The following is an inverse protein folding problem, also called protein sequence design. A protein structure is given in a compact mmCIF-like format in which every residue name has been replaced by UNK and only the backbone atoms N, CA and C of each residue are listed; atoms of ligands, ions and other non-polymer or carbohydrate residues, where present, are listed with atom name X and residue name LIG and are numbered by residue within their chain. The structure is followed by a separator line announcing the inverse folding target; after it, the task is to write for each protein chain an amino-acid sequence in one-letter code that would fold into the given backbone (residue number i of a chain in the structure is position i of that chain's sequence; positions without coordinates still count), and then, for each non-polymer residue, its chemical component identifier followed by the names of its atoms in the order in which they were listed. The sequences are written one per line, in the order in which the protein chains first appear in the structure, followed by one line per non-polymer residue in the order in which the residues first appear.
data_IF_844770527723
#
_entry.id   IF_844770527723
#
_cell.length_a   1.000
_cell.length_b   1.000
_cell.length_c   1.000
_cell.angle_alpha   90.00
_cell.angle_beta   90.00
_cell.angle_gamma   90.00
#
_symmetry.space_group_name_H-M   'P 1'
#
loop_
_entity.id
_entity.type
_entity.pdbx_description
1 polymer ?
#
# COMPACT_ATOMS: atom_id res chain seq x y z
N UNK A 1 -52.30 -29.76 -61.00
CA UNK A 1 -53.96 -28.98 -60.72
C UNK A 1 -54.09 -30.15 -59.56
N UNK A 2 -53.42 -30.21 -58.45
CA UNK A 2 -54.60 -30.49 -57.18
C UNK A 2 -53.87 -29.71 -55.86
N UNK A 3 -54.49 -28.95 -54.92
CA UNK A 3 -54.39 -28.52 -53.34
C UNK A 3 -53.97 -29.48 -52.58
N UNK A 4 -53.72 -28.45 -51.10
CA UNK A 4 -53.69 -29.00 -50.13
C UNK A 4 -52.16 -29.80 -49.42
N UNK A 5 -51.78 -29.12 -48.50
CA UNK A 5 -52.39 -28.59 -47.02
C UNK A 5 -51.26 -28.11 -46.23
N UNK A 6 -50.97 -26.57 -45.48
CA UNK A 6 -50.11 -25.63 -44.73
C UNK A 6 -50.76 -26.38 -43.66
N UNK A 7 -50.16 -27.00 -42.95
CA UNK A 7 -50.00 -27.22 -41.39
C UNK A 7 -49.37 -25.95 -40.61
N UNK A 8 -50.44 -24.67 -40.28
CA UNK A 8 -49.76 -23.67 -39.42
C UNK A 8 -49.30 -24.48 -37.96
N UNK A 9 -48.38 -24.63 -37.23
CA UNK A 9 -48.23 -24.90 -36.19
C UNK A 9 -47.99 -23.71 -35.13
N UNK A 10 -49.26 -22.93 -34.24
CA UNK A 10 -49.19 -21.78 -33.68
C UNK A 10 -48.19 -22.24 -32.12
N UNK A 11 -47.07 -21.43 -32.71
CA UNK A 11 -46.22 -21.53 -31.58
C UNK A 11 -46.21 -19.72 -30.97
N UNK A 12 -46.99 -19.89 -29.56
CA UNK A 12 -47.41 -19.45 -28.61
C UNK A 12 -45.82 -18.46 -28.21
N UNK A 13 -45.47 -17.15 -28.85
CA UNK A 13 -44.71 -16.39 -28.36
C UNK A 13 -44.64 -15.70 -27.46
N UNK A 14 -44.41 -16.03 -25.69
CA UNK A 14 -45.07 -15.73 -23.86
C UNK A 14 -43.82 -15.00 -24.28
N UNK A 15 -44.03 -13.97 -24.27
CA UNK A 15 -43.02 -12.51 -24.59
C UNK A 15 -43.02 -12.29 -22.84
N UNK A 16 -42.20 -12.85 -21.68
CA UNK A 16 -41.85 -12.72 -20.68
C UNK A 16 -41.42 -11.60 -20.76
N UNK A 17 -41.63 -10.85 -20.26
CA UNK A 17 -41.21 -9.36 -20.06
C UNK A 17 -40.37 -9.09 -18.26
N UNK A 18 -38.93 -9.57 -18.32
CA UNK A 18 -38.39 -9.96 -16.95
C UNK A 18 -37.76 -8.20 -17.27
N UNK A 19 -38.95 -7.62 -15.96
CA UNK A 19 -38.39 -6.42 -14.63
C UNK A 19 -36.92 -6.97 -14.35
N UNK A 20 -36.05 -7.00 -14.50
CA UNK A 20 -34.91 -6.50 -14.30
C UNK A 20 -34.90 -5.30 -12.74
N UNK A 21 -35.64 -6.20 -11.85
CA UNK A 21 -35.08 -5.47 -10.42
C UNK A 21 -33.60 -5.30 -10.35
N UNK A 22 -33.10 -4.16 -10.72
CA UNK A 22 -32.09 -3.63 -10.14
C UNK A 22 -31.82 -3.78 -8.63
N UNK A 23 -30.98 -4.50 -7.98
CA UNK A 23 -30.65 -4.40 -6.86
C UNK A 23 -30.78 -2.83 -6.35
N UNK A 24 -31.56 -1.83 -5.44
CA UNK A 24 -31.42 -0.76 -5.07
C UNK A 24 -30.04 -1.42 -4.57
N UNK A 25 -29.23 -0.29 -5.24
CA UNK A 25 -27.83 0.16 -4.28
C UNK A 25 -28.44 0.22 -2.78
N UNK A 26 -27.68 -0.87 -2.05
CA UNK A 26 -27.35 -0.37 -0.76
C UNK A 26 -26.60 0.75 -0.72
N UNK A 27 -27.00 2.08 -0.14
CA UNK A 27 -26.40 3.54 -0.11
C UNK A 27 -25.67 3.04 1.12
N UNK A 28 -23.77 3.00 0.71
CA UNK A 28 -22.66 2.55 1.67
C UNK A 28 -23.50 3.94 3.05
N UNK A 29 -23.05 2.83 3.68
CA UNK A 29 -23.20 3.64 5.05
C UNK A 29 -21.94 4.92 5.12
N UNK A 30 -22.96 6.65 5.21
CA UNK A 30 -21.90 7.66 5.29
C UNK A 30 -20.77 7.19 6.56
N UNK A 31 -19.31 6.85 6.24
CA UNK A 31 -18.54 6.55 7.59
C UNK A 31 -18.30 7.70 7.74
N UNK A 32 -18.43 9.03 7.78
CA UNK A 32 -17.88 10.43 8.12
C UNK A 32 -19.14 10.35 9.04
N UNK A 33 -20.86 9.50 9.29
CA UNK A 33 -21.69 10.19 10.34
C UNK A 33 -21.30 9.20 11.61
N UNK A 34 -20.65 10.16 12.61
CA UNK A 34 -20.60 9.33 13.91
C UNK A 34 -21.86 9.86 14.94
N UNK A 35 -22.79 9.99 14.14
CA UNK A 35 -23.54 10.66 15.72
C UNK A 35 -24.34 9.34 16.25
N UNK A 36 -24.05 8.41 16.35
CA UNK A 36 -24.39 7.04 16.91
C UNK A 36 -23.30 7.16 18.33
N UNK A 37 -22.22 7.26 17.65
CA UNK A 37 -20.69 7.28 18.52
C UNK A 37 -20.81 8.20 19.48
N UNK A 38 -21.20 9.25 19.21
CA UNK A 38 -21.15 10.70 19.79
C UNK A 38 -22.68 10.86 21.16
N UNK A 39 -23.81 10.33 20.33
CA UNK A 39 -24.95 10.00 21.39
C UNK A 39 -24.38 9.47 22.32
N UNK A 40 -23.98 7.67 22.35
CA UNK A 40 -23.46 6.87 23.52
C UNK A 40 -22.65 7.79 24.06
N UNK A 41 -22.01 8.59 23.73
CA UNK A 41 -20.76 9.31 24.78
C UNK A 41 -21.33 10.57 25.70
N UNK A 42 -22.46 10.58 25.58
CA UNK A 42 -23.13 12.18 26.46
C UNK A 42 -23.44 10.92 28.02
N UNK A 43 -23.16 11.51 28.96
CA UNK A 43 -23.64 11.11 30.12
C UNK A 43 -24.09 12.26 30.89
N UNK A 44 -25.01 12.60 31.70
CA UNK A 44 -25.61 13.73 32.39
C UNK A 44 -26.06 14.90 32.22
N UNK A 45 -26.18 14.80 30.92
CA UNK A 45 -26.41 15.97 29.40
C UNK A 45 -25.15 16.54 29.42
N UNK A 46 -24.02 16.03 29.55
CA UNK A 46 -23.11 16.33 29.28
C UNK A 46 -22.14 15.63 28.06
N UNK A 47 -21.44 16.45 27.02
CA UNK A 47 -20.69 15.47 26.50
C UNK A 47 -19.15 15.41 26.68
N UNK A 48 -18.10 14.69 26.58
CA UNK A 48 -16.51 15.50 26.50
C UNK A 48 -16.04 14.14 25.57
N UNK A 49 -15.81 14.36 24.32
CA UNK A 49 -15.25 13.58 23.44
C UNK A 49 -14.12 13.81 22.84
N UNK A 50 -13.13 13.20 22.73
CA UNK A 50 -11.82 13.28 21.51
C UNK A 50 -12.03 13.58 20.50
N UNK A 51 -12.10 14.45 19.85
CA UNK A 51 -11.95 14.04 18.04
C UNK A 51 -10.62 13.88 17.27
N UNK A 52 -10.89 12.59 17.50
CA UNK A 52 -9.59 11.56 16.83
C UNK A 52 -9.48 10.18 16.24
N UNK A 53 -8.88 9.57 15.78
CA UNK A 53 -8.95 8.53 14.50
C UNK A 53 -9.60 7.17 15.70
N UNK A 54 -9.11 7.24 17.15
CA UNK A 54 -9.19 6.19 18.20
C UNK A 54 -10.70 6.53 18.09
N UNK A 55 -11.52 7.18 18.39
CA UNK A 55 -12.07 7.21 18.85
C UNK A 55 -13.46 7.08 17.83
N UNK A 56 -13.07 7.66 16.36
CA UNK A 56 -14.27 7.48 15.27
C UNK A 56 -13.89 6.87 14.26
N UNK A 57 -12.20 6.08 13.95
CA UNK A 57 -11.73 5.56 13.27
C UNK A 57 -11.19 6.56 11.80
N UNK A 58 -10.52 6.35 11.22
CA UNK A 58 -9.99 7.05 10.23
C UNK A 58 -10.81 7.39 9.35
N UNK A 59 -12.13 8.16 9.24
CA UNK A 59 -13.15 8.68 8.00
C UNK A 59 -12.96 8.69 6.97
N UNK A 60 -11.79 10.17 7.25
CA UNK A 60 -11.20 10.59 5.73
C UNK A 60 -9.63 10.06 5.66
N UNK A 61 -9.47 8.99 5.15
CA UNK A 61 -7.99 9.13 4.91
C UNK A 61 -6.86 9.66 4.90
N UNK A 62 -5.51 10.32 5.34
CA UNK A 62 -4.97 11.46 4.03
C UNK A 62 -4.99 12.81 4.33
N UNK A 63 -6.34 13.13 5.29
CA UNK A 63 -6.84 14.66 5.12
C UNK A 63 -7.21 14.71 6.69
N UNK A 64 -6.82 16.04 7.26
CA UNK A 64 -7.03 16.35 8.47
C UNK A 64 -8.28 16.76 8.75
N UNK A 65 -8.96 16.10 9.66
CA UNK A 65 -10.36 15.57 9.77
C UNK A 65 -11.13 17.11 11.08
N UNK A 66 -11.99 16.88 10.91
CA UNK A 66 -13.14 17.61 11.97
C UNK A 66 -14.26 17.41 12.31
N UNK A 67 -14.31 17.21 13.80
CA UNK A 67 -15.94 16.53 13.90
C UNK A 67 -16.58 18.07 14.22
N UNK A 68 -17.94 18.36 13.85
CA UNK A 68 -18.74 19.06 13.84
C UNK A 68 -20.65 18.27 14.50
N UNK A 69 -20.93 18.77 15.31
CA UNK A 69 -22.12 18.07 16.32
C UNK A 69 -22.66 19.31 16.24
N UNK A 70 -24.09 18.91 16.00
CA UNK A 70 -25.73 19.37 15.54
C UNK A 70 -26.13 18.97 16.82
N UNK A 71 -26.66 20.34 17.68
CA UNK A 71 -27.07 19.94 19.46
C UNK A 71 -28.09 20.17 19.53
N UNK A 72 -28.91 20.03 20.37
CA UNK A 72 -29.88 21.02 20.87
C UNK A 72 -30.79 21.11 22.88
N UNK A 73 -29.98 21.75 23.06
CA UNK A 73 -30.01 22.82 24.53
C UNK A 73 -31.35 22.90 24.88
N UNK A 74 -32.61 22.26 25.13
CA UNK A 74 -33.71 22.92 25.54
C UNK A 74 -34.57 22.98 24.02
N UNK A 75 -34.75 23.79 23.58
CA UNK A 75 -35.43 24.21 22.38
C UNK A 75 -34.20 24.40 21.30
N UNK A 76 -32.75 25.31 21.63
CA UNK A 76 -32.17 26.15 20.94
C UNK A 76 -31.20 24.73 20.43
N UNK A 77 -31.28 24.59 18.94
CA UNK A 77 -30.20 23.90 18.48
C UNK A 77 -28.83 25.19 18.29
N UNK A 78 -27.81 24.12 18.03
CA UNK A 78 -26.68 25.20 18.43
C UNK A 78 -25.25 23.35 17.19
N UNK A 79 -24.15 24.04 17.21
CA UNK A 79 -23.09 23.39 16.17
C UNK A 79 -21.72 23.70 17.40
N UNK A 80 -21.12 22.40 17.51
CA UNK A 80 -19.87 22.61 18.22
C UNK A 80 -19.26 21.83 17.00
N UNK A 81 -17.79 22.59 17.31
CA UNK A 81 -16.69 22.02 15.72
C UNK A 81 -15.65 22.02 16.85
N UNK A 82 -14.61 21.10 16.74
CA UNK A 82 -13.10 20.94 17.25
C UNK A 82 -12.36 20.08 15.86
N UNK A 83 -11.10 20.66 15.96
CA UNK A 83 -10.06 19.47 14.73
C UNK A 83 -9.34 18.37 15.24
N UNK A 84 -9.18 17.72 14.66
CA UNK A 84 -8.45 16.89 14.89
C UNK A 84 -7.44 16.46 15.87
N UNK A 85 -7.85 15.76 17.28
CA UNK A 85 -6.32 16.02 18.00
C UNK A 85 -7.40 17.16 19.36
N UNK A 86 -8.27 17.94 18.64
CA UNK A 86 -9.15 18.46 19.82
C UNK A 86 -9.63 17.96 20.57
N UNK A 87 -10.85 18.25 21.84
CA UNK A 87 -11.96 18.03 22.53
C UNK A 87 -13.15 18.62 22.53
N UNK A 88 -14.52 18.04 21.87
CA UNK A 88 -15.29 19.09 22.56
C UNK A 88 -15.72 18.53 23.39
N UNK A 89 -16.34 19.42 24.56
CA UNK A 89 -16.94 19.69 25.57
C UNK A 89 -18.22 20.55 25.50
N UNK A 90 -19.13 19.66 25.69
CA UNK A 90 -20.98 20.59 25.93
C UNK A 90 -21.96 19.63 27.38
N UNK A 91 -22.01 21.12 28.06
CA UNK A 91 -22.92 20.84 29.05
C UNK A 91 -24.21 21.47 28.78
N UNK A 92 -25.55 21.11 28.98
CA UNK A 92 -26.47 21.70 29.22
C UNK A 92 -26.54 21.84 30.93
N UNK A 93 -27.24 23.39 30.95
CA UNK A 93 -27.52 24.24 32.57
C UNK A 93 -28.33 22.93 32.50
N UNK A 94 -28.14 23.06 34.49
CA UNK A 94 -29.42 22.02 35.43
C UNK A 94 -30.86 22.76 34.58
N UNK A 95 -31.41 21.81 34.45
CA UNK A 95 -32.73 21.28 34.21
C UNK A 95 -33.23 21.34 32.62
N UNK A 96 -32.02 21.97 31.94
CA UNK A 96 -32.46 21.50 30.32
C UNK A 96 -31.53 20.10 29.81
N UNK A 97 -31.94 19.27 29.03
CA UNK A 97 -31.76 18.05 28.42
C UNK A 97 -30.77 18.60 27.10
N UNK A 98 -29.69 17.85 26.69
CA UNK A 98 -28.95 17.74 26.11
C UNK A 98 -29.09 16.32 25.07
N UNK A 99 -29.55 16.61 23.47
CA UNK A 99 -30.01 16.16 22.51
C UNK A 99 -29.05 16.19 21.16
N UNK A 100 -28.22 15.19 21.02
CA UNK A 100 -27.64 14.95 19.96
C UNK A 100 -28.25 14.92 18.54
N UNK A 101 -28.08 15.53 17.61
CA UNK A 101 -29.26 16.14 16.22
C UNK A 101 -28.02 14.53 15.02
N UNK A 102 -27.51 15.50 15.22
CA UNK A 102 -26.01 14.71 14.40
C UNK A 102 -24.63 14.98 14.00
N UNK A 103 -23.96 14.43 14.03
CA UNK A 103 -22.28 14.46 14.45
C UNK A 103 -21.44 13.68 13.25
N UNK A 104 -20.77 14.69 12.44
CA UNK A 104 -19.94 14.37 11.58
C UNK A 104 -18.38 14.78 11.74
N UNK A 105 -17.61 13.36 11.27
CA UNK A 105 -16.29 13.22 11.25
C UNK A 105 -15.54 13.63 10.09
N UNK A 106 -15.58 14.71 9.64
CA UNK A 106 -15.59 14.77 8.16
C UNK A 106 -13.93 15.34 7.81
N UNK A 107 -13.64 15.71 6.47
CA UNK A 107 -12.10 16.39 6.20
C UNK A 107 -12.47 17.58 6.29
N UNK A 108 -11.78 18.28 7.19
CA UNK A 108 -11.75 19.74 7.76
C UNK A 108 -12.17 21.13 6.78
N UNK A 109 -11.50 21.01 6.01
CA UNK A 109 -11.54 21.78 4.76
C UNK A 109 -12.96 21.48 4.21
N UNK A 110 -13.59 20.81 4.66
CA UNK A 110 -15.00 20.37 3.98
C UNK A 110 -15.21 19.62 2.64
N UNK A 111 -14.14 19.14 2.09
CA UNK A 111 -14.03 18.06 1.18
C UNK A 111 -14.99 16.89 0.86
N UNK A 112 -15.46 16.40 0.57
CA UNK A 112 -16.12 15.05 0.54
C UNK A 112 -14.49 14.31 0.75
N UNK A 113 -15.04 12.93 1.41
CA UNK A 113 -14.12 11.93 1.73
C UNK A 113 -14.16 10.97 -0.12
N UNK A 114 -12.85 10.71 -0.45
CA UNK A 114 -12.55 9.79 -1.46
C UNK A 114 -13.63 8.52 -1.73
N UNK A 115 -14.57 8.48 -2.65
CA UNK A 115 -15.25 7.57 -3.03
C UNK A 115 -14.21 6.61 -4.11
N UNK A 116 -13.44 5.28 -3.10
CA UNK A 116 -12.36 4.45 -4.02
C UNK A 116 -12.91 3.82 -4.79
N UNK A 117 -14.56 3.98 -4.49
CA UNK A 117 -15.47 3.43 -6.07
C UNK A 117 -15.38 3.97 -7.63
N UNK A 118 -14.99 5.29 -7.04
CA UNK A 118 -14.65 6.14 -8.40
C UNK A 118 -13.46 7.04 -8.43
N UNK A 119 -12.70 6.11 -8.65
CA UNK A 119 -11.34 6.52 -8.63
C UNK A 119 -11.00 7.89 -9.76
N UNK A 120 -11.96 7.74 -10.66
CA UNK A 120 -11.78 8.73 -11.48
C UNK A 120 -12.07 10.70 -11.49
N UNK A 121 -13.08 10.51 -10.19
CA UNK A 121 -13.06 11.94 -9.72
C UNK A 121 -12.18 12.47 -8.60
N UNK A 122 -10.89 12.16 -8.57
CA UNK A 122 -9.43 12.49 -7.99
C UNK A 122 -8.20 11.60 -8.71
N UNK A 123 -8.40 11.24 -9.70
CA UNK A 123 -7.14 10.90 -10.54
C UNK A 123 -7.14 11.07 -11.41
N UNK A 124 -6.44 11.79 -12.31
CA UNK A 124 -6.38 12.10 -13.96
C UNK A 124 -5.50 10.74 -14.85
N UNK A 125 -5.95 10.12 -15.73
CA UNK A 125 -5.34 9.68 -16.60
C UNK A 125 -4.84 10.22 -18.09
N UNK A 126 -3.97 9.76 -19.05
CA UNK A 126 -3.74 9.29 -20.15
C UNK A 126 -4.70 9.51 -20.86
N UNK A 127 -5.07 9.96 -21.90
CA UNK A 127 -6.56 9.76 -23.02
C UNK A 127 -5.97 7.90 -23.18
N UNK A 128 -6.83 6.99 -23.32
CA UNK A 128 -7.13 5.69 -23.60
C UNK A 128 -6.68 4.59 -22.09
N UNK A 129 -6.52 5.24 -21.35
CA UNK A 129 -6.29 4.82 -19.68
C UNK A 129 -7.73 4.80 -19.00
N UNK A 130 -8.00 3.92 -18.62
CA UNK A 130 -8.89 3.80 -17.40
C UNK A 130 -8.57 3.23 -15.91
N UNK A 131 -8.66 3.89 -14.51
CA UNK A 131 -8.31 3.27 -13.39
C UNK A 131 -9.20 2.95 -12.78
N UNK A 132 -9.37 1.61 -11.93
CA UNK A 132 -10.04 0.84 -11.25
C UNK A 132 -9.80 0.46 -9.76
N UNK A 133 -10.26 0.92 -8.80
CA UNK A 133 -9.85 0.27 -7.39
C UNK A 133 -9.70 -0.94 -7.12
N UNK A 134 -8.46 -1.89 -7.01
CA UNK A 134 -8.89 -3.67 -6.74
C UNK A 134 -8.73 -3.88 -5.51
N UNK A 135 -7.83 -3.51 -4.59
CA UNK A 135 -7.65 -3.88 -3.89
C UNK A 135 -6.99 -2.48 -2.39
N UNK A 136 -7.78 -2.38 -1.48
CA UNK A 136 -7.23 -1.72 -0.16
C UNK A 136 -6.33 -2.13 0.48
N UNK A 137 -5.24 -1.68 1.69
CA UNK A 137 -4.68 -2.70 2.31
C UNK A 137 -5.49 -2.82 3.78
N UNK A 138 -5.46 -3.06 4.39
CA UNK A 138 -6.10 -3.35 6.25
C UNK A 138 -4.69 -2.95 6.66
N UNK A 139 -4.15 -1.85 7.57
CA UNK A 139 -2.97 -1.61 8.22
C UNK A 139 -2.98 -2.29 9.62
N UNK A 140 -4.01 -3.04 9.91
CA UNK A 140 -4.03 -4.14 10.62
C UNK A 140 -3.22 -5.41 10.24
N UNK A 141 -3.68 -5.59 9.27
CA UNK A 141 -3.36 -7.11 8.41
C UNK A 141 -2.32 -7.30 7.99
N UNK A 142 -2.43 -6.05 6.58
CA UNK A 142 -1.12 -6.24 5.60
C UNK A 142 -0.56 -5.04 6.08
N UNK A 143 -0.81 -4.20 7.27
CA UNK A 143 0.58 -3.29 6.74
C UNK A 143 0.13 -2.21 5.48
N UNK A 144 1.12 -1.51 4.86
CA UNK A 144 1.80 -0.57 4.14
C UNK A 144 2.61 -1.16 3.14
N UNK A 145 1.99 -1.71 2.09
CA UNK A 145 2.38 -2.25 0.55
C UNK A 145 3.47 -1.22 0.08
N UNK A 146 4.92 -1.45 0.20
CA UNK A 146 6.04 -0.69 -0.29
C UNK A 146 6.65 -1.23 -1.43
N UNK A 147 6.25 -2.99 -1.67
CA UNK A 147 7.19 -3.38 -3.22
C UNK A 147 5.77 -4.05 -4.25
N UNK A 148 6.17 -4.47 -5.06
CA UNK A 148 5.40 -5.54 -5.99
C UNK A 148 5.86 -6.30 -7.36
N UNK A 149 5.65 -7.75 -7.29
CA UNK A 149 6.40 -8.45 -8.02
C UNK A 149 4.92 -9.26 -8.36
N UNK A 150 5.08 -10.04 -9.24
CA UNK A 150 4.41 -11.28 -9.65
C UNK A 150 4.98 -12.53 -9.41
N UNK A 151 4.26 -13.79 -9.23
CA UNK A 151 4.88 -15.01 -9.13
C UNK A 151 4.26 -15.49 -10.50
N UNK A 152 5.27 -17.21 -11.18
CA UNK A 152 4.54 -17.74 -11.93
C UNK A 152 3.06 -18.23 -12.02
N UNK A 153 2.91 -18.15 -11.26
CA UNK A 153 0.97 -18.22 -11.45
C UNK A 153 0.42 -16.61 -11.71
N UNK A 154 0.88 -15.89 -11.97
CA UNK A 154 0.33 -14.53 -12.38
C UNK A 154 -0.14 -13.60 -11.18
N UNK A 155 0.18 -14.33 -10.15
CA UNK A 155 -0.54 -13.73 -8.75
C UNK A 155 0.45 -12.18 -7.92
N UNK A 156 -0.11 -11.43 -7.50
CA UNK A 156 0.42 -10.45 -7.22
C UNK A 156 1.26 -11.05 -5.63
N UNK A 157 2.46 -9.88 -5.67
CA UNK A 157 3.12 -10.67 -4.24
C UNK A 157 3.25 -8.85 -4.00
N UNK A 158 2.97 -8.20 -2.63
CA UNK A 158 2.81 -6.83 -2.21
C UNK A 158 3.55 -7.28 -1.13
N UNK A 159 4.98 -6.56 -0.67
CA UNK A 159 6.21 -6.26 0.20
C UNK A 159 5.29 -5.49 1.26
N UNK A 160 5.20 -5.45 2.62
CA UNK A 160 5.26 -4.82 3.60
C UNK A 160 6.44 -3.84 3.93
N UNK A 161 6.22 -3.28 4.47
CA UNK A 161 7.61 -2.26 5.47
C UNK A 161 8.34 -3.00 6.50
N UNK A 162 9.03 -2.38 7.73
CA UNK A 162 9.88 -2.76 8.62
C UNK A 162 8.48 -3.51 9.09
N UNK A 163 8.87 -5.08 9.74
CA UNK A 163 7.81 -5.91 10.41
C UNK A 163 6.25 -6.14 9.88
N UNK A 164 6.50 -5.96 8.66
CA UNK A 164 4.79 -6.32 7.74
C UNK A 164 5.47 -7.44 6.85
N UNK A 165 4.08 -8.00 6.77
CA UNK A 165 3.96 -9.13 6.11
C UNK A 165 4.06 -8.98 4.23
N UNK A 166 4.50 -10.23 3.81
CA UNK A 166 3.90 -10.42 2.30
C UNK A 166 2.37 -10.74 2.09
N UNK A 167 1.91 -9.36 1.14
CA UNK A 167 0.80 -10.28 0.86
C UNK A 167 0.22 -10.85 -0.43
N UNK A 168 0.18 -12.37 -0.84
CA UNK A 168 -0.39 -12.77 -2.01
C UNK A 168 -1.59 -12.67 -2.34
N UNK A 169 -1.66 -12.14 -3.17
CA UNK A 169 -3.35 -11.55 -4.38
C UNK A 169 -3.21 -12.38 -5.60
N UNK A 170 -4.38 -12.90 -5.20
CA UNK A 170 -4.78 -13.60 -6.83
C UNK A 170 -5.96 -12.71 -7.53
N UNK A 171 -5.70 -12.63 -9.05
CA UNK A 171 -6.59 -11.83 -9.66
C UNK A 171 -7.42 -12.78 -10.62
N UNK A 172 -8.89 -12.41 -10.47
CA UNK A 172 -9.64 -13.32 -12.11
C UNK A 172 -10.69 -11.90 -12.64
N UNK A 173 -10.10 -11.78 -13.70
CA UNK A 173 -10.76 -10.63 -14.71
C UNK A 173 -10.71 -9.56 -13.85
N UNK A 174 -10.02 -9.04 -13.75
CA UNK A 174 -9.45 -7.50 -12.94
C UNK A 174 -10.00 -7.75 -11.26
N UNK A 175 -10.58 -9.05 -10.50
CA UNK A 175 -11.07 -8.52 -9.35
C UNK A 175 -9.98 -9.27 -8.45
N UNK A 176 -9.95 -9.56 -7.46
CA UNK A 176 -9.21 -10.16 -5.84
C UNK A 176 -10.43 -11.59 -6.10
N UNK A 177 -9.72 -12.44 -6.18
CA UNK A 177 -10.91 -13.88 -5.71
C UNK A 177 -10.11 -14.87 -4.43
N UNK A 178 -8.75 -14.13 -4.22
CA UNK A 178 -7.91 -14.72 -2.84
C UNK A 178 -7.40 -13.47 -2.59
N UNK A 179 -6.78 -13.52 -0.84
CA UNK A 179 -5.78 -12.69 -0.56
C UNK A 179 -5.35 -13.80 0.56
N UNK A 180 -3.68 -14.04 0.77
CA UNK A 180 -3.17 -14.60 2.10
C UNK A 180 -1.70 -14.12 2.21
N UNK A 181 -1.78 -14.04 3.74
CA UNK A 181 -0.67 -13.52 4.37
C UNK A 181 0.70 -14.93 4.06
N UNK A 182 1.88 -14.58 3.40
CA UNK A 182 3.14 -15.17 3.63
C UNK A 182 3.80 -15.43 4.41
N UNK A 183 4.05 -17.02 5.01
CA UNK A 183 5.02 -16.79 6.13
C UNK A 183 6.50 -16.67 5.56
N UNK A 184 7.22 -15.58 5.07
CA UNK A 184 8.75 -15.68 5.18
C UNK A 184 9.02 -14.32 6.31
N UNK A 185 10.52 -15.54 6.66
CA UNK A 185 10.56 -14.42 7.62
C UNK A 185 11.77 -13.34 6.64
N UNK A 186 11.30 -12.46 6.21
CA UNK A 186 11.84 -11.18 5.55
C UNK A 186 10.65 -10.28 5.58
N UNK A 187 10.63 -8.95 5.86
CA UNK A 187 9.87 -7.65 6.10
C UNK A 187 10.89 -6.71 5.50
N UNK A 188 10.38 -5.46 5.51
CA UNK A 188 10.68 -4.42 4.81
C UNK A 188 11.51 -4.62 3.32
N UNK A 189 10.27 -5.25 2.68
CA UNK A 189 10.44 -6.04 1.07
C UNK A 189 10.70 -4.81 0.60
N UNK A 190 11.78 -4.09 0.12
CA UNK A 190 12.09 -2.80 -0.61
C UNK A 190 12.14 -3.19 -2.49
N UNK A 191 12.20 -4.82 -2.17
CA UNK A 191 12.75 -5.66 -4.10
C UNK A 191 12.19 -7.15 -3.95
N UNK A 192 11.97 -7.34 -4.97
CA UNK A 192 11.40 -8.85 -4.98
C UNK A 192 11.66 -9.01 -6.69
N UNK A 193 11.56 -10.31 -7.08
CA UNK A 193 12.10 -10.86 -8.13
C UNK A 193 11.78 -12.37 -8.18
N UNK A 194 11.17 -12.87 -9.21
CA UNK A 194 10.66 -14.55 -9.50
C UNK A 194 11.54 -14.74 -10.54
N UNK A 195 12.27 -15.51 -9.99
CA UNK A 195 13.70 -16.39 -11.02
C UNK A 195 13.91 -17.93 -10.96
N UNK A 196 13.32 -18.79 -11.81
CA UNK A 196 13.67 -20.17 -11.60
C UNK A 196 13.41 -20.82 -10.26
N UNK A 197 11.99 -20.67 -9.92
CA UNK A 197 11.63 -21.56 -9.15
C UNK A 197 11.91 -21.20 -7.32
N UNK A 198 12.46 -19.45 -7.34
CA UNK A 198 12.74 -18.95 -6.49
C UNK A 198 12.50 -17.39 -6.38
N UNK A 199 12.00 -17.20 -5.37
CA UNK A 199 11.40 -15.58 -5.26
C UNK A 199 13.03 -15.14 -4.12
N UNK A 200 13.37 -13.94 -4.71
CA UNK A 200 14.60 -13.25 -4.86
C UNK A 200 14.10 -11.81 -3.55
N UNK A 201 14.25 -11.89 -2.58
CA UNK A 201 13.97 -10.79 -1.66
C UNK A 201 14.88 -9.31 -1.53
N UNK A 202 15.00 -8.75 -2.14
CA UNK A 202 15.46 -7.31 -0.74
C UNK A 202 15.32 -7.04 0.34
N UNK A 203 15.39 -7.21 1.52
CA UNK A 203 14.63 -6.93 2.80
C UNK A 203 15.58 -6.99 4.17
N UNK A 204 15.02 -7.19 5.06
CA UNK A 204 15.15 -7.36 6.32
C UNK A 204 14.81 -8.65 7.20
N UNK A 205 15.67 -9.85 7.29
CA UNK A 205 15.39 -10.84 7.42
C UNK A 205 16.30 -11.08 8.89
N UNK A 206 16.73 -12.56 9.33
CA UNK A 206 17.19 -12.53 10.22
C UNK A 206 18.83 -12.34 10.59
N UNK A 207 19.18 -12.19 9.30
CA UNK A 207 20.76 -11.84 9.28
C UNK A 207 20.89 -10.12 9.03
N UNK A 208 19.87 -9.14 9.05
CA UNK A 208 19.34 -7.67 8.42
C UNK A 208 19.21 -7.55 7.47
N UNK A 209 19.27 -6.11 6.69
CA UNK A 209 18.89 -5.68 5.50
C UNK A 209 20.10 -6.74 4.54
N UNK A 210 19.34 -7.59 3.82
CA UNK A 210 19.87 -8.66 3.03
C UNK A 210 19.68 -8.86 1.63
N UNK A 211 20.21 -9.47 0.88
CA UNK A 211 19.41 -10.34 -0.72
C UNK A 211 19.36 -11.59 0.12
N UNK A 212 17.73 -12.16 -0.09
CA UNK A 212 17.66 -13.72 0.67
C UNK A 212 16.88 -14.32 -0.87
N UNK A 213 17.11 -15.10 -1.04
CA UNK A 213 16.54 -16.20 -1.93
C UNK A 213 15.50 -17.30 -1.14
N UNK A 214 13.83 -17.65 -1.16
CA UNK A 214 12.97 -17.99 -1.15
C UNK A 214 12.76 -19.19 -2.39
N UNK A 215 12.89 -20.29 -1.49
CA UNK A 215 12.40 -21.30 -2.36
C UNK A 215 10.92 -22.00 -1.78
N UNK A 216 10.41 -22.83 -2.40
CA UNK A 216 9.34 -23.89 -2.15
C UNK A 216 9.96 -25.09 -2.03
N UNK A 217 10.18 -25.99 -1.02
CA UNK A 217 10.84 -27.23 -1.54
C UNK A 217 9.81 -28.36 -1.26
N UNK A 218 8.59 -27.91 -0.68
CA UNK A 218 7.46 -28.90 -0.98
C UNK A 218 6.38 -29.31 -1.76
N UNK A 219 6.54 -27.89 -2.57
CA UNK A 219 5.41 -27.99 -3.87
C UNK A 219 4.38 -27.61 -3.26
N UNK A 220 3.94 -26.99 -1.95
CA UNK A 220 2.92 -26.30 -1.51
C UNK A 220 2.35 -25.17 -1.32
N UNK A 221 3.31 -24.16 -2.34
CA UNK A 221 3.04 -22.80 -2.36
C UNK A 221 3.31 -22.07 -1.36
N UNK A 222 4.30 -22.90 -0.31
CA UNK A 222 5.20 -21.49 0.56
C UNK A 222 6.49 -21.84 0.49
N UNK A 223 7.22 -20.39 0.84
CA UNK A 223 8.50 -20.41 0.21
C UNK A 223 9.29 -20.74 1.91
N UNK A 224 9.38 -22.28 2.21
CA UNK A 224 9.82 -22.91 3.79
C UNK A 224 11.10 -22.87 3.27
N UNK A 225 12.25 -22.42 2.65
CA UNK A 225 13.61 -22.45 2.45
C UNK A 225 13.40 -21.18 2.25
N UNK A 226 14.62 -20.12 3.43
CA UNK A 226 15.02 -18.92 3.22
C UNK A 226 16.49 -19.13 3.49
N UNK A 227 17.37 -18.59 1.88
CA UNK A 227 18.13 -18.71 2.38
C UNK A 227 19.10 -17.17 2.33
N UNK A 228 20.14 -16.87 2.97
CA UNK A 228 20.94 -15.43 2.75
C UNK A 228 21.56 -15.62 2.16
N UNK A 229 21.87 -14.90 1.03
CA UNK A 229 22.74 -14.52 -0.24
C UNK A 229 23.96 -14.02 0.07
N UNK A 230 23.08 -12.47 0.54
CA UNK A 230 24.38 -11.15 0.29
C UNK A 230 24.00 -10.49 1.11
N UNK A 231 24.38 -9.29 2.17
CA UNK A 231 24.15 -8.53 3.11
C UNK A 231 24.34 -7.21 2.43
N UNK A 232 23.25 -6.50 2.34
CA UNK A 232 23.28 -5.05 2.14
C UNK A 232 23.70 -4.32 3.02
N UNK A 233 25.28 -3.52 3.74
CA UNK A 233 25.15 -3.09 4.60
C UNK A 233 24.54 -1.93 4.75
N UNK A 234 23.99 -1.17 5.95
CA UNK A 234 22.80 -0.22 5.43
C UNK A 234 22.06 0.16 4.30
N UNK A 235 21.81 -0.84 4.00
CA UNK A 235 20.95 -1.16 2.73
C UNK A 235 19.47 -0.82 3.01
N UNK A 236 18.94 -0.85 4.43
CA UNK A 236 17.96 -0.98 4.50
C UNK A 236 17.16 0.92 4.95
N UNK A 237 15.70 1.29 4.66
CA UNK A 237 15.01 1.98 4.38
C UNK A 237 15.21 2.67 3.29
N UNK A 238 14.84 4.13 2.96
CA UNK A 238 14.63 5.12 1.72
C UNK A 238 15.84 5.15 0.75
N UNK A 239 17.04 5.14 1.37
CA UNK A 239 18.09 5.48 0.00
C UNK A 239 19.03 3.83 0.27
N UNK A 240 18.28 2.80 0.33
CA UNK A 240 18.55 1.14 0.85
C UNK A 240 18.66 0.54 -0.30
N UNK A 241 18.97 -0.78 -0.58
CA UNK A 241 18.53 -1.68 -1.61
C UNK A 241 17.65 -2.21 -2.10
N UNK A 242 16.67 -1.81 -3.63
CA UNK A 242 15.83 -1.94 -3.32
C UNK A 242 15.36 -2.94 -4.59
N UNK A 243 14.95 -2.14 -5.88
CA UNK A 243 14.40 -3.54 -7.22
C UNK A 243 15.47 -3.99 -6.99
N UNK A 244 14.88 -5.52 -7.71
CA UNK A 244 16.05 -6.47 -8.74
C UNK A 244 14.84 -6.77 -9.73
N UNK A 245 16.40 -7.35 -10.47
CA UNK A 245 16.06 -7.68 -12.15
C UNK A 245 16.61 -8.67 -12.70
N UNK A 246 16.18 -9.60 -13.68
CA UNK A 246 17.21 -10.39 -14.31
C UNK A 246 17.69 -9.56 -15.25
N UNK A 247 19.14 -9.57 -15.81
CA UNK A 247 19.41 -8.99 -16.89
C UNK A 247 19.06 -10.27 -18.00
N UNK A 248 19.05 -9.69 -19.22
CA UNK A 248 19.44 -10.88 -20.36
C UNK A 248 20.70 -11.45 -20.24
N UNK A 249 21.52 -11.68 -19.67
CA UNK A 249 22.91 -12.09 -19.30
C UNK A 249 22.88 -13.51 -18.41
N UNK A 250 21.16 -13.00 -17.91
CA UNK A 250 21.14 -14.73 -16.68
C UNK A 250 21.67 -14.03 -15.31
N UNK A 251 21.75 -12.97 -15.43
CA UNK A 251 22.68 -12.26 -14.00
C UNK A 251 21.61 -11.86 -13.04
N UNK A 252 21.64 -11.49 -11.62
CA UNK A 252 20.81 -10.77 -11.11
C UNK A 252 21.43 -9.49 -10.87
N UNK A 253 20.68 -8.41 -10.88
CA UNK A 253 20.95 -7.07 -10.97
C UNK A 253 19.97 -6.43 -9.83
N UNK A 254 20.95 -5.50 -8.63
CA UNK A 254 19.99 -4.90 -7.87
C UNK A 254 20.56 -3.47 -7.85
N UNK A 255 19.33 -2.60 -7.55
CA UNK A 255 19.26 -1.36 -7.28
C UNK A 255 19.95 -0.82 -6.06
N UNK A 256 21.00 0.01 -5.65
CA UNK A 256 21.21 0.45 -4.03
C UNK A 256 21.56 1.83 -3.71
N UNK A 257 20.74 2.20 -3.49
CA UNK A 257 20.67 3.82 -3.00
C UNK A 257 21.96 4.13 -2.39
N UNK A 258 22.65 5.09 -2.21
CA UNK A 258 23.95 6.06 -1.95
C UNK A 258 24.46 6.08 0.13
N UNK A 259 23.44 5.18 0.79
CA UNK A 259 23.43 4.99 2.36
C UNK A 259 23.58 3.19 1.84
N UNK A 260 23.37 2.45 0.69
CA UNK A 260 23.94 1.14 1.10
C UNK A 260 25.25 0.95 0.63
N UNK A 261 25.97 0.44 1.61
CA UNK A 261 27.51 0.29 1.72
C UNK A 261 27.92 -0.79 0.55
N UNK A 262 29.38 -0.42 -0.11
CA UNK A 262 29.64 -1.24 -0.92
C UNK A 262 30.65 -2.85 -0.73
N UNK A 263 29.84 -3.43 -1.44
CA UNK A 263 30.27 -4.76 -1.18
C UNK A 263 32.09 -4.84 -1.20
N UNK A 264 32.84 -5.54 -0.42
CA UNK A 264 34.16 -5.73 -0.35
C UNK A 264 34.65 -6.57 -0.96
N UNK A 265 34.12 -7.35 -1.62
CA UNK A 265 34.19 -8.75 -2.75
C UNK A 265 33.79 -8.37 -4.09
N UNK A 266 33.84 -7.18 -4.61
CA UNK A 266 34.03 -6.95 -6.21
C UNK A 266 34.96 -7.70 -6.74
N UNK A 267 34.76 -8.48 -7.83
CA UNK A 267 35.22 -8.74 -9.25
C UNK A 267 36.49 -7.97 -9.82
N UNK A 268 37.26 -8.32 -10.35
CA UNK A 268 38.43 -8.04 -11.29
C UNK A 268 37.99 -6.99 -12.06
N UNK A 269 36.79 -7.55 -12.72
CA UNK A 269 36.01 -7.21 -13.71
C UNK A 269 34.95 -6.65 -13.76
N UNK A 270 34.69 -5.81 -12.37
CA UNK A 270 33.79 -4.77 -12.29
C UNK A 270 34.40 -3.48 -12.57
N UNK A 271 33.27 -3.10 -13.53
CA UNK A 271 33.59 -1.25 -14.33
C UNK A 271 34.24 -0.14 -13.54
N UNK A 272 33.46 -0.04 -12.15
CA UNK A 272 33.51 1.19 -11.01
C UNK A 272 33.98 0.55 -9.84
N UNK A 273 35.18 -0.79 -9.80
CA UNK A 273 35.56 -0.90 -8.69
C UNK A 273 36.24 0.51 -8.47
N UNK A 274 37.04 1.11 -9.22
CA UNK A 274 38.34 1.67 -8.51
C UNK A 274 37.72 3.39 -8.68
N UNK A 275 35.71 3.71 -8.75
CA UNK A 275 35.33 5.27 -8.33
C UNK A 275 35.75 4.96 -6.79
N UNK A 276 36.07 6.56 -7.14
CA UNK A 276 36.70 7.30 -5.64
C UNK A 276 36.55 8.87 -5.98
N UNK A 277 37.50 9.63 -4.95
CA UNK A 277 37.36 10.67 -4.39
C UNK A 277 38.60 11.20 -5.63
N UNK A 278 38.48 12.08 -6.63
CA UNK A 278 39.57 12.66 -7.55
C UNK A 278 39.28 14.57 -6.88
N UNK A 279 39.30 14.63 -5.91
CA UNK A 279 38.94 16.54 -5.70
C UNK A 279 40.16 16.82 -4.70
N UNK A 280 40.29 17.69 -5.40
CA UNK A 280 41.60 18.79 -5.34
C UNK A 280 41.51 19.84 -4.14
N UNK A 281 40.47 20.00 -3.73
CA UNK A 281 40.25 20.27 -2.80
C UNK A 281 39.25 19.60 -1.43
N UNK A 282 39.07 19.63 0.00
CA UNK A 282 38.22 19.26 0.99
C UNK A 282 36.66 19.25 0.57
N UNK A 283 36.83 17.73 0.67
CA UNK A 283 34.96 17.75 0.27
C UNK A 283 34.14 18.62 1.07
N UNK A 284 33.72 19.14 0.55
CA UNK A 284 32.11 20.52 1.39
C UNK A 284 31.23 19.35 1.26
N UNK A 285 31.05 19.34 2.57
CA UNK A 285 30.11 18.35 3.32
C UNK A 285 28.53 18.83 3.19
N UNK A 286 27.70 17.45 3.11
CA UNK A 286 26.22 17.99 3.41
C UNK A 286 26.07 18.69 4.66
N UNK A 287 25.72 20.09 4.11
CA UNK A 287 25.17 21.24 5.01
C UNK A 287 23.93 20.90 6.06
N UNK A 288 23.84 19.96 5.78
CA UNK A 288 22.17 19.54 6.51
C UNK A 288 22.75 18.39 7.24
N UNK A 289 23.96 17.58 7.16
CA UNK A 289 24.32 16.76 8.30
C UNK A 289 23.65 15.40 7.32
N UNK A 290 22.89 15.36 6.26
CA UNK A 290 22.07 13.70 5.55
C UNK A 290 23.05 12.74 5.04
N UNK A 291 23.96 13.48 4.49
CA UNK A 291 24.88 12.50 3.80
C UNK A 291 26.24 12.88 4.22
N UNK A 292 26.61 13.89 5.54
CA UNK A 292 27.88 13.89 5.69
C UNK A 292 28.66 13.08 5.86
N UNK A 293 30.12 12.82 5.07
CA UNK A 293 30.98 12.00 5.60
C UNK A 293 30.66 10.68 4.77
N UNK A 294 29.51 10.73 3.79
CA UNK A 294 29.57 9.48 2.66
C UNK A 294 30.68 9.53 1.84
N UNK A 295 31.42 8.67 1.42
CA UNK A 295 32.24 8.51 0.39
C UNK A 295 31.65 8.38 -0.90
N UNK A 296 32.66 8.55 -2.17
CA UNK A 296 32.25 7.89 -3.44
C UNK A 296 32.50 6.43 -3.71
N UNK A 297 31.86 5.87 -4.57
CA UNK A 297 30.86 5.93 -4.92
C UNK A 297 29.72 5.87 -3.89
N UNK A 298 28.86 7.42 -4.55
CA UNK A 298 27.60 7.00 -3.79
C UNK A 298 26.34 6.68 -4.71
N UNK A 299 25.56 5.36 -4.27
CA UNK A 299 24.86 4.75 -5.02
C UNK A 299 25.42 3.55 -6.46
N UNK A 300 24.38 2.66 -6.83
CA UNK A 300 25.61 1.48 -7.73
C UNK A 300 23.93 0.42 -8.08
N UNK A 301 24.79 0.31 -9.37
CA UNK A 301 23.60 -0.42 -9.62
C UNK A 301 24.93 -1.91 -9.49
N UNK A 302 24.29 -3.23 -8.33
CA UNK A 302 24.98 -4.34 -8.40
C UNK A 302 25.02 -5.25 -9.59
N UNK A 303 25.60 -5.79 -9.77
CA UNK A 303 25.41 -7.14 -11.28
C UNK A 303 25.69 -8.19 -9.98
N UNK A 304 25.36 -9.26 -10.40
CA UNK A 304 25.82 -10.48 -9.62
C UNK A 304 25.21 -11.93 -10.00
N UNK A 305 26.19 -13.10 -9.94
CA UNK A 305 25.17 -14.47 -9.78
C UNK A 305 23.94 -14.71 -9.06
N UNK A 306 23.24 -15.63 -9.77
CA UNK A 306 21.71 -15.99 -8.90
C UNK A 306 22.27 -16.27 -7.54
N UNK A 307 23.24 -16.72 -7.14
CA UNK A 307 23.68 -17.17 -6.16
C UNK A 307 24.55 -16.13 -4.58
N UNK A 308 24.33 -15.00 -5.53
CA UNK A 308 24.83 -13.30 -4.68
C UNK A 308 26.12 -13.16 -5.28
N UNK A 309 26.99 -14.41 -5.81
CA UNK A 309 28.51 -14.46 -5.73
C UNK A 309 28.75 -13.46 -7.09
N UNK A 310 30.58 -13.50 -7.13
CA UNK A 310 30.51 -12.26 -8.16
C UNK A 310 30.32 -11.13 -8.47
N UNK A 311 29.94 -10.55 -7.13
CA UNK A 311 29.08 -8.93 -7.58
C UNK A 311 30.27 -8.57 -8.30
N UNK A 312 29.44 -7.43 -9.34
CA UNK A 312 29.89 -6.21 -9.80
C UNK A 312 29.41 -5.05 -9.46
N UNK A 313 30.36 -3.73 -9.60
CA UNK A 313 29.63 -2.38 -9.90
C UNK A 313 29.59 -1.93 -11.11
N UNK A 314 28.12 -2.70 -11.50
CA UNK A 314 27.86 -2.17 -13.10
C UNK A 314 28.04 -0.91 -13.28
N UNK A 315 27.30 0.08 -12.30
CA UNK A 315 27.16 1.14 -12.61
C UNK A 315 27.21 2.37 -11.43
N UNK A 316 28.06 3.36 -11.05
CA UNK A 316 27.40 4.47 -10.13
C UNK A 316 27.27 5.49 -10.11
N UNK A 317 27.38 6.06 -8.96
CA UNK A 317 26.08 7.23 -9.02
C UNK A 317 24.46 7.91 -8.73
N UNK A 318 24.13 7.18 -8.54
CA UNK A 318 22.52 6.63 -7.91
C UNK A 318 22.66 7.79 -6.56
N UNK A 319 21.94 7.83 -6.57
CA UNK A 319 20.98 8.62 -4.95
C UNK A 319 19.83 7.75 -4.46
N UNK A 320 18.60 7.85 -4.44
CA UNK A 320 17.76 7.46 -3.81
C UNK A 320 17.25 6.92 -5.29
N UNK A 321 16.80 5.51 -5.45
CA UNK A 321 16.51 4.79 -6.72
C UNK A 321 15.69 3.33 -6.48
#
# INVERSE_FOLDING_TARGET
MNRSTFRVSTALLLTIVTFSLFPADSLAADKTDVTAKVVAAVSDNKLAISATNDTFGDTAPGVPKKLRVEYRIGDKEQVGEVSEGGQLEIAAPAGQELVIIKALYCPADGSKPLDYSQPAEFLDTLPGFTIEHVLQADASVNGSWICMAKDPKGRLLLGGQNGQPITRVTLQDGKVVKQEILNIPVSETMGMLFVNNALYISGAGSRGFALYRCRDTKGNDSYDDVEFLREWRGGGGEHGSHGLVLGPDNMLYAVCGNFTGLPHDLTESSPHRNYADDLALPRMEDGNGFGAGAKPPGGYIARMDLDGKNIELFSSGQRNT
#
